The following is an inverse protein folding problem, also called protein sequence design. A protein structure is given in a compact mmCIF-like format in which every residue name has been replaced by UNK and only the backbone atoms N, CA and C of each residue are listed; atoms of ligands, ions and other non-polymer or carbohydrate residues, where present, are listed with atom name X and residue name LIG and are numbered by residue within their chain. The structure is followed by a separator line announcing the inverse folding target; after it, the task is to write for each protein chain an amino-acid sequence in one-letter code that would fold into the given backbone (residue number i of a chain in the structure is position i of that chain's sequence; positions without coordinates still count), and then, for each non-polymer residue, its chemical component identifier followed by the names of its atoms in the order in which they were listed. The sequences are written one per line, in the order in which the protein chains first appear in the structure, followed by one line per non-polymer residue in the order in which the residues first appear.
data_IF_592309821362
#
_entry.id   IF_592309821362
#
_cell.length_a   1.000
_cell.length_b   1.000
_cell.length_c   1.000
_cell.angle_alpha   90.00
_cell.angle_beta   90.00
_cell.angle_gamma   90.00
#
_symmetry.space_group_name_H-M   'P 1'
#
loop_
_entity.id
_entity.type
_entity.pdbx_description
1 polymer ?
#
# COMPACT_ATOMS: atom_id res chain seq x y z
N UNK A 1 -3.69 -40.13 -10.72
CA UNK A 1 -4.86 -39.93 -10.31
C UNK A 1 -4.84 -38.66 -10.09
N UNK A 2 -5.73 -37.30 -10.16
CA UNK A 2 -4.77 -36.09 -10.20
C UNK A 2 -5.92 -35.75 -8.79
N UNK A 3 -6.19 -34.55 -8.20
CA UNK A 3 -6.40 -33.45 -7.46
C UNK A 3 -6.74 -33.97 -5.52
N UNK A 4 -6.51 -33.75 -4.57
CA UNK A 4 -7.01 -32.38 -4.17
C UNK A 4 -6.41 -31.84 -3.17
N UNK A 5 -5.76 -30.45 -3.46
CA UNK A 5 -5.06 -29.71 -2.43
C UNK A 5 -6.29 -28.32 -3.02
N UNK A 6 -7.20 -28.06 -2.14
CA UNK A 6 -7.74 -27.18 -2.44
C UNK A 6 -7.44 -26.06 -1.00
N UNK A 7 -6.16 -25.61 -1.61
CA UNK A 7 -5.68 -24.36 -0.96
C UNK A 7 -6.84 -23.04 -1.33
N UNK A 8 -6.97 -22.83 -0.59
CA UNK A 8 -8.07 -21.45 -0.49
C UNK A 8 -7.29 -20.65 0.53
N UNK A 9 -5.78 -20.28 -0.61
CA UNK A 9 -5.56 -19.08 -0.88
C UNK A 9 -6.53 -17.84 -0.16
N UNK A 10 -7.13 -17.34 0.15
CA UNK A 10 -8.00 -15.75 0.23
C UNK A 10 -6.57 -14.79 0.20
N UNK A 11 -5.85 -14.92 -1.05
CA UNK A 11 -5.05 -13.87 -0.97
C UNK A 11 -4.75 -12.46 -1.92
N UNK A 12 -6.15 -11.70 -1.12
CA UNK A 12 -6.77 -10.36 -1.78
C UNK A 12 -5.47 -9.51 -2.27
N UNK A 13 -5.50 -9.69 -3.66
CA UNK A 13 -4.33 -9.04 -4.28
C UNK A 13 -4.78 -7.84 -4.95
N UNK A 14 -4.46 -6.60 -4.49
CA UNK A 14 -4.68 -4.80 -4.69
C UNK A 14 -3.24 -4.76 -5.38
N UNK A 15 -3.11 -3.42 -6.37
CA UNK A 15 -2.26 -2.51 -6.71
C UNK A 15 -2.41 -1.36 -5.89
N UNK A 16 -1.18 -1.07 -5.54
CA UNK A 16 -0.95 0.85 -4.95
C UNK A 16 -0.15 1.38 -5.99
N UNK A 17 -1.01 2.57 -6.50
CA UNK A 17 0.33 3.53 -6.91
C UNK A 17 0.79 4.89 -6.41
N UNK A 18 1.23 5.08 -5.77
CA UNK A 18 2.09 6.83 -5.68
C UNK A 18 2.88 7.55 -6.23
N UNK A 19 2.28 8.55 -5.89
CA UNK A 19 3.32 9.95 -7.06
C UNK A 19 3.51 10.85 -5.56
N UNK A 20 4.33 10.81 -5.95
CA UNK A 20 4.92 12.28 -4.54
C UNK A 20 6.23 13.03 -4.87
N UNK A 21 6.39 14.03 -4.08
CA UNK A 21 7.43 15.11 -4.20
C UNK A 21 8.51 15.19 -2.93
N UNK A 22 9.54 15.05 -3.05
CA UNK A 22 10.45 15.17 -1.98
C UNK A 22 11.05 16.74 -1.57
N UNK A 23 10.25 16.52 -0.41
CA UNK A 23 10.82 17.78 0.35
C UNK A 23 11.90 18.48 0.48
N UNK A 24 12.44 17.20 1.51
CA UNK A 24 13.43 17.19 2.05
C UNK A 24 14.29 15.23 1.93
N UNK A 25 15.39 15.23 2.51
CA UNK A 25 16.34 13.95 2.10
C UNK A 25 15.76 13.02 2.91
N UNK A 26 14.88 13.07 4.19
CA UNK A 26 14.27 12.73 5.23
C UNK A 26 12.77 12.70 4.54
N UNK A 27 11.96 13.55 4.08
CA UNK A 27 10.61 13.92 4.35
C UNK A 27 10.43 14.23 2.62
N UNK A 28 8.77 13.33 2.05
CA UNK A 28 8.00 13.24 1.63
C UNK A 28 6.35 13.28 1.65
N UNK A 29 6.11 13.52 0.70
CA UNK A 29 4.39 13.90 0.87
C UNK A 29 3.69 12.90 -0.69
N UNK A 30 3.21 12.43 -0.41
CA UNK A 30 2.77 11.05 -1.84
C UNK A 30 1.33 10.80 -1.04
N UNK A 31 0.62 11.03 -2.58
CA UNK A 31 -0.41 11.31 -3.19
C UNK A 31 -0.92 9.63 -3.95
N UNK A 32 -1.66 9.02 -3.58
CA UNK A 32 -2.02 7.51 -3.77
C UNK A 32 -2.92 7.20 -4.40
N UNK A 33 -3.02 6.10 -5.07
CA UNK A 33 -4.57 5.39 -5.57
C UNK A 33 -4.53 4.13 -5.05
N UNK A 34 -5.48 3.38 -4.30
CA UNK A 34 -4.74 1.71 -3.83
C UNK A 34 -6.35 1.61 -4.85
N UNK A 35 -6.37 -0.05 -5.42
CA UNK A 35 -7.37 -0.62 -5.89
C UNK A 35 -7.31 -2.11 -5.07
N UNK A 36 -8.19 -2.52 -4.56
CA UNK A 36 -8.27 -3.70 -3.59
C UNK A 36 -9.20 -4.54 -4.60
N UNK A 37 -8.38 -5.53 -5.58
CA UNK A 37 -9.18 -6.14 -6.54
C UNK A 37 -9.51 -7.48 -5.82
N UNK A 38 -10.39 -7.94 -5.16
CA UNK A 38 -10.75 -8.79 -4.91
C UNK A 38 -11.70 -9.82 -6.16
N UNK A 39 -10.82 -10.66 -5.83
CA UNK A 39 -11.39 -12.33 -6.24
C UNK A 39 -11.44 -13.29 -5.93
N UNK A 40 -13.30 -13.26 -6.18
CA UNK A 40 -14.48 -14.93 -5.81
C UNK A 40 -14.33 -14.61 -4.13
N UNK A 41 -15.90 -14.27 -3.78
CA UNK A 41 -16.59 -14.80 -2.96
C UNK A 41 -18.41 -14.20 -3.51
N UNK A 42 -18.96 -15.18 -3.90
CA UNK A 42 -20.36 -15.22 -4.42
C UNK A 42 -21.45 -14.02 -4.58
N UNK A 43 -21.20 -14.01 -5.84
CA UNK A 43 -22.36 -12.73 -5.80
C UNK A 43 -22.69 -11.16 -5.13
N UNK A 44 -21.72 -10.78 -4.95
CA UNK A 44 -21.74 -9.40 -4.73
C UNK A 44 -20.41 -8.57 -5.57
N UNK A 45 -20.27 -8.05 -6.06
CA UNK A 45 -18.61 -7.01 -6.71
C UNK A 45 -18.69 -5.92 -5.88
N UNK A 46 -18.02 -6.17 -4.89
CA UNK A 46 -17.53 -4.82 -4.20
C UNK A 46 -15.95 -4.49 -4.36
N UNK A 47 -16.33 -3.29 -5.42
CA UNK A 47 -15.20 -2.69 -5.73
C UNK A 47 -15.09 -1.94 -4.88
N UNK A 48 -14.16 -1.40 -4.11
CA UNK A 48 -13.15 -0.63 -3.19
C UNK A 48 -11.92 0.14 -4.29
N UNK A 49 -12.50 1.45 -4.46
CA UNK A 49 -11.44 2.08 -4.53
C UNK A 49 -10.46 3.08 -3.43
N UNK A 50 -9.24 3.08 -3.35
CA UNK A 50 -9.28 4.41 -2.25
C UNK A 50 -8.01 5.42 -2.69
N UNK A 51 -8.40 6.64 -2.22
CA UNK A 51 -7.92 7.91 -2.51
C UNK A 51 -6.84 7.70 -1.07
N UNK A 52 -5.73 7.61 -1.45
CA UNK A 52 -4.44 7.94 -0.60
C UNK A 52 -3.85 9.43 -0.19
N UNK A 53 -3.49 10.16 0.92
CA UNK A 53 -2.53 10.94 1.21
C UNK A 53 -2.04 10.80 2.57
N UNK A 54 -0.51 10.80 2.00
CA UNK A 54 0.58 10.67 3.33
C UNK A 54 1.36 11.36 3.15
N UNK A 55 2.18 11.31 4.36
CA UNK A 55 4.12 12.11 4.48
C UNK A 55 4.13 10.36 4.60
N UNK A 56 5.74 10.76 4.40
CA UNK A 56 6.39 9.62 3.76
C UNK A 56 7.87 10.06 4.90
N UNK A 57 8.19 9.74 6.13
CA UNK A 57 9.94 9.93 6.51
C UNK A 57 10.54 8.79 6.26
N UNK A 58 12.08 9.13 5.83
CA UNK A 58 12.71 8.46 4.88
C UNK A 58 14.53 8.54 6.13
N UNK A 59 14.54 7.57 6.69
CA UNK A 59 15.78 7.45 7.11
C UNK A 59 17.07 6.33 6.32
N UNK A 60 17.94 8.07 5.69
CA UNK A 60 18.70 6.96 4.73
C UNK A 60 20.07 6.26 5.04
N UNK A 61 20.37 5.39 4.96
CA UNK A 61 21.85 3.71 5.72
C UNK A 61 22.51 3.09 4.74
N UNK A 62 22.88 4.74 3.86
CA UNK A 62 23.84 4.12 2.61
C UNK A 62 23.20 3.72 1.93
N UNK A 63 23.12 2.32 1.13
CA UNK A 63 22.17 1.95 0.01
C UNK A 63 20.57 1.74 0.55
N UNK A 64 20.49 0.80 1.83
CA UNK A 64 19.34 0.72 2.35
C UNK A 64 18.44 2.19 2.90
N UNK A 65 17.43 2.19 3.00
CA UNK A 65 16.91 2.74 4.05
C UNK A 65 15.47 2.07 4.51
N UNK A 66 15.31 2.94 5.82
CA UNK A 66 14.02 2.78 6.42
C UNK A 66 13.25 3.82 6.62
N UNK A 67 12.09 3.53 6.55
CA UNK A 67 10.80 4.89 6.37
C UNK A 67 9.75 4.20 6.68
N UNK A 68 9.06 5.65 7.60
CA UNK A 68 7.30 5.28 8.11
C UNK A 68 6.75 6.40 7.27
N UNK A 69 5.32 5.87 7.02
CA UNK A 69 4.41 6.37 6.28
C UNK A 69 3.26 6.70 7.44
N UNK A 70 2.52 7.80 7.04
CA UNK A 70 1.36 7.90 8.12
C UNK A 70 0.78 8.93 6.81
N UNK A 71 -0.64 8.15 6.82
CA UNK A 71 -2.04 8.83 5.97
C UNK A 71 -3.28 8.78 6.22
N UNK A 72 -3.82 9.20 5.23
CA UNK A 72 -5.41 9.66 5.84
C UNK A 72 -5.88 8.37 4.45
N UNK A 73 -6.57 7.54 4.15
CA UNK A 73 -7.53 7.00 2.94
C UNK A 73 -8.65 7.59 2.76
N UNK A 74 -9.41 7.91 1.68
CA UNK A 74 -10.60 8.15 1.23
C UNK A 74 -10.70 7.08 0.80
N UNK A 75 -11.99 6.01 1.14
CA UNK A 75 -12.35 4.80 1.10
C UNK A 75 -13.70 4.84 0.50
N UNK A 76 -14.22 4.85 -1.21
CA UNK A 76 -15.38 5.19 -1.63
C UNK A 76 -15.99 3.66 -1.56
N UNK A 77 -16.95 3.16 -0.80
CA UNK A 77 -17.99 1.92 -1.10
C UNK A 77 -19.19 2.06 -1.03
N UNK A 78 -20.21 1.18 -1.92
CA UNK A 78 -21.32 1.17 -2.12
C UNK A 78 -22.46 1.68 -1.15
N UNK A 79 -21.74 1.74 0.44
CA UNK A 79 -22.44 1.88 1.85
C UNK A 79 -22.08 3.17 2.48
N UNK A 80 -21.14 4.04 2.06
CA UNK A 80 -20.69 5.17 2.19
C UNK A 80 -19.25 5.35 1.99
N UNK A 81 -19.07 6.79 1.97
CA UNK A 81 -17.52 7.22 2.03
C UNK A 81 -17.23 7.08 3.30
N UNK A 82 -16.13 6.82 3.44
CA UNK A 82 -14.95 6.35 5.21
C UNK A 82 -13.86 7.16 4.91
N UNK A 83 -13.53 8.05 5.58
CA UNK A 83 -12.11 8.48 5.87
C UNK A 83 -11.45 7.93 7.10
N UNK A 84 -10.44 7.10 6.59
CA UNK A 84 -9.72 6.24 7.68
C UNK A 84 -8.12 6.40 7.91
N UNK A 85 -7.37 6.57 8.96
CA UNK A 85 -6.22 6.85 8.81
C UNK A 85 -5.38 5.15 8.75
N UNK A 86 -4.23 5.50 7.89
CA UNK A 86 -2.94 4.75 7.73
C UNK A 86 -2.02 4.55 7.91
N UNK A 87 -1.18 3.87 8.42
CA UNK A 87 0.23 3.87 8.69
C UNK A 87 1.01 2.73 8.42
N UNK A 88 2.22 3.21 8.31
CA UNK A 88 2.98 2.01 7.66
C UNK A 88 4.35 1.92 7.67
N UNK A 89 5.40 1.14 7.75
CA UNK A 89 6.57 1.11 7.77
C UNK A 89 7.01 -0.01 7.39
N UNK A 90 8.41 0.61 6.41
CA UNK A 90 9.11 -0.12 4.99
C UNK A 90 10.69 0.14 5.13
N UNK A 91 11.24 -0.74 4.52
CA UNK A 91 12.41 -0.50 3.94
C UNK A 91 12.92 -0.60 2.45
N UNK A 92 13.52 -0.06 2.13
CA UNK A 92 14.00 0.17 0.75
C UNK A 92 15.30 -0.11 0.34
N UNK A 93 15.90 -0.68 -0.83
CA UNK A 93 17.01 -0.30 -1.35
C UNK A 93 17.49 0.30 -2.79
N UNK A 94 17.63 1.47 -2.19
CA UNK A 94 18.45 2.42 -3.60
C UNK A 94 19.65 1.67 -4.85
N UNK A 95 18.84 1.80 -6.22
CA UNK A 95 19.74 0.59 -7.08
C UNK A 95 19.48 1.65 -8.38
N UNK A 96 20.35 3.00 -7.78
CA UNK A 96 20.90 4.13 -8.79
C UNK A 96 19.50 4.79 -8.95
N UNK A 97 19.04 5.08 -10.02
CA UNK A 97 17.99 5.99 -9.95
C UNK A 97 16.38 5.20 -9.43
N UNK A 98 16.63 4.09 -9.45
CA UNK A 98 15.28 3.29 -8.80
C UNK A 98 15.77 2.93 -7.79
N UNK A 99 14.45 2.57 -6.71
CA UNK A 99 14.55 2.61 -5.46
C UNK A 99 13.32 0.99 -5.14
N UNK A 100 13.52 0.23 -4.50
CA UNK A 100 12.61 -0.92 -4.52
C UNK A 100 12.24 -1.08 -3.08
N UNK A 101 11.40 -1.49 -3.03
CA UNK A 101 10.82 -0.80 -1.33
C UNK A 101 9.68 -1.99 -1.27
N UNK A 102 10.04 -2.68 0.36
CA UNK A 102 8.82 -3.42 0.83
C UNK A 102 8.09 -2.67 2.16
N UNK A 103 7.17 -2.30 2.27
CA UNK A 103 6.26 -1.63 3.30
C UNK A 103 5.78 -2.75 3.70
N UNK A 104 5.25 -3.10 5.34
CA UNK A 104 3.96 -3.43 5.89
C UNK A 104 3.02 -2.32 6.12
N UNK A 105 2.03 -2.12 6.15
CA UNK A 105 0.45 -1.09 5.75
C UNK A 105 -0.06 -1.67 6.80
N UNK A 106 -0.57 -0.91 7.86
CA UNK A 106 -1.41 -1.15 8.93
C UNK A 106 -2.25 -0.15 8.57
N UNK A 107 -4.03 -0.43 8.78
CA UNK A 107 -4.98 -0.37 8.60
C UNK A 107 -5.74 0.22 10.04
N UNK A 108 -6.24 1.12 10.58
CA UNK A 108 -7.34 0.77 11.57
C UNK A 108 -8.22 1.11 11.03
N UNK A 109 -8.90 0.94 10.20
CA UNK A 109 -10.07 0.68 9.15
C UNK A 109 -10.19 -0.72 10.04
N UNK A 110 -11.92 -1.08 10.81
CA UNK A 110 -12.00 -2.31 11.16
C UNK A 110 -12.33 -3.75 10.33
N UNK A 111 -12.08 -3.14 9.03
CA UNK A 111 -12.52 -4.32 7.65
C UNK A 111 -11.86 -4.64 6.83
N UNK A 112 -9.96 -3.96 7.19
CA UNK A 112 -9.11 -4.14 6.22
C UNK A 112 -7.75 -5.00 7.10
N UNK A 113 -8.00 -5.99 6.60
CA UNK A 113 -6.26 -6.94 7.57
C UNK A 113 -5.40 -5.85 7.23
N UNK A 114 -3.70 -6.22 7.83
CA UNK A 114 -2.83 -5.74 7.41
C UNK A 114 -1.89 -6.41 6.18
N UNK A 115 -1.24 -5.13 5.52
CA UNK A 115 -0.94 -5.73 4.32
C UNK A 115 0.76 -5.45 4.20
N UNK A 116 0.83 -6.40 3.49
CA UNK A 116 2.63 -6.66 2.76
C UNK A 116 2.40 -6.12 1.29
N UNK A 117 3.16 -5.19 1.22
CA UNK A 117 3.29 -4.57 -0.31
C UNK A 117 4.88 -4.23 -0.49
N UNK A 118 4.91 -4.99 -1.80
CA UNK A 118 6.44 -4.49 -3.03
C UNK A 118 6.22 -3.09 -3.87
N UNK A 119 7.03 -2.08 -4.12
CA UNK A 119 6.69 -1.09 -4.61
C UNK A 119 8.23 -1.04 -5.34
N UNK A 120 7.91 -0.38 -6.32
CA UNK A 120 9.14 0.43 -6.82
C UNK A 120 8.81 1.98 -7.45
N UNK A 121 9.89 2.38 -6.81
CA UNK A 121 10.04 4.21 -6.77
C UNK A 121 11.19 4.52 -7.66
N UNK A 122 10.59 5.46 -8.56
CA UNK A 122 11.51 6.26 -9.61
C UNK A 122 11.98 7.22 -8.90
N UNK A 123 13.30 7.82 -8.78
CA UNK A 123 13.18 9.23 -7.91
C UNK A 123 14.18 10.42 -9.21
N UNK A 124 13.34 11.17 -9.59
CA UNK A 124 13.93 11.97 -10.82
C UNK A 124 14.63 13.40 -10.36
#
# INVERSE_FOLDING_TARGET
MKNEDTDFTDENSGYNLYIGYQLHPMFAIEAGYADFVDTHKDFEHVYSDAWLTSAKVMLPITIFDLYGRVGVGHFQTNLGDTNDIYYGAGTGVKLGPVRVALEYTMYEAKVIEDSFSLSAEFHF
#
